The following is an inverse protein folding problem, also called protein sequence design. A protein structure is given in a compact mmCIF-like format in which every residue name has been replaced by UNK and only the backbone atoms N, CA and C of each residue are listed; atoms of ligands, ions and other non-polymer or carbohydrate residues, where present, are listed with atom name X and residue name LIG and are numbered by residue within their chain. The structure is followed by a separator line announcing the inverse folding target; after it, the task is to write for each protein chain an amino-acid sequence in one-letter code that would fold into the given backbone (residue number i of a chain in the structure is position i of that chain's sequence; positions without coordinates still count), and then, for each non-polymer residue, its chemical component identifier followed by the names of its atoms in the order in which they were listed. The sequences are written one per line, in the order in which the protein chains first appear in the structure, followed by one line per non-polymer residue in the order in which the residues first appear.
data_IF_221859085722
#
_entry.id   IF_221859085722
#
_cell.length_a   1.000
_cell.length_b   1.000
_cell.length_c   1.000
_cell.angle_alpha   90.00
_cell.angle_beta   90.00
_cell.angle_gamma   90.00
#
_symmetry.space_group_name_H-M   'P 1'
#
loop_
_entity.id
_entity.type
_entity.pdbx_description
1 polymer ?
#
# COMPACT_ATOMS: atom_id res chain seq x y z
N UNK A 1 31.20 27.73 -11.23
CA UNK A 1 30.44 27.65 -10.54
C UNK A 1 30.66 27.17 -9.24
N UNK A 2 30.99 27.67 -7.88
CA UNK A 2 31.80 26.61 -6.79
C UNK A 2 30.44 25.23 -6.41
N UNK A 3 31.07 24.20 -6.11
CA UNK A 3 30.27 22.82 -5.74
C UNK A 3 29.56 22.94 -4.27
N UNK A 4 28.53 23.30 -4.73
CA UNK A 4 27.74 23.55 -3.19
C UNK A 4 28.60 22.59 -2.07
N UNK A 5 28.27 23.13 -0.72
CA UNK A 5 29.49 22.74 0.30
C UNK A 5 28.13 22.09 1.47
N UNK A 6 26.79 22.47 1.49
CA UNK A 6 26.04 22.07 2.05
C UNK A 6 24.39 21.41 1.69
N UNK A 7 23.72 21.04 1.92
CA UNK A 7 22.58 20.40 1.09
C UNK A 7 21.45 21.50 1.15
N UNK A 8 21.66 22.92 2.08
CA UNK A 8 20.52 24.08 1.46
C UNK A 8 21.33 24.96 0.65
N UNK A 9 22.88 25.00 0.22
CA UNK A 9 23.01 25.66 -0.69
C UNK A 9 22.76 24.74 -2.13
N UNK A 10 23.01 23.81 -1.77
CA UNK A 10 22.60 23.31 -3.29
C UNK A 10 20.92 23.12 -3.39
N UNK A 11 19.89 23.39 -2.37
CA UNK A 11 18.33 23.99 -2.70
C UNK A 11 18.90 24.98 -3.36
N UNK A 12 19.14 26.03 -2.34
CA UNK A 12 19.10 27.53 -3.07
C UNK A 12 19.66 27.74 -4.63
N UNK A 13 20.90 26.84 -4.82
CA UNK A 13 20.95 27.16 -6.01
C UNK A 13 20.32 26.63 -7.24
N UNK A 14 19.29 25.19 -7.02
CA UNK A 14 18.58 24.55 -7.65
C UNK A 14 17.38 25.67 -8.08
N UNK A 15 17.00 26.45 -6.76
CA UNK A 15 15.84 27.31 -6.33
C UNK A 15 16.12 28.81 -6.66
N UNK A 16 17.72 28.82 -7.79
CA UNK A 16 17.67 30.38 -7.97
C UNK A 16 16.83 30.95 -9.06
N UNK A 17 16.11 30.61 -9.87
CA UNK A 17 15.27 30.78 -10.71
C UNK A 17 13.69 30.53 -10.25
N UNK A 18 13.49 30.29 -9.54
CA UNK A 18 12.04 30.03 -8.33
C UNK A 18 11.13 31.73 -8.75
N UNK A 19 12.04 33.14 -8.88
CA UNK A 19 11.15 33.83 -8.76
C UNK A 19 10.52 34.31 -10.30
N UNK A 20 11.05 33.40 -11.31
CA UNK A 20 11.00 33.51 -12.92
C UNK A 20 9.50 33.38 -12.99
N UNK A 21 9.32 31.61 -12.14
CA UNK A 21 8.19 30.90 -12.14
C UNK A 21 6.76 31.81 -12.28
N UNK A 22 5.91 31.56 -13.51
CA UNK A 22 4.68 32.09 -13.40
C UNK A 22 3.40 31.88 -12.83
N UNK A 23 3.70 30.86 -12.06
CA UNK A 23 2.37 30.23 -11.39
C UNK A 23 3.03 29.90 -9.56
N UNK A 24 1.87 30.02 -8.84
CA UNK A 24 2.26 29.61 -6.79
C UNK A 24 2.26 27.86 -7.07
N UNK A 25 0.95 27.28 -8.24
CA UNK A 25 1.24 25.75 -8.75
C UNK A 25 2.71 25.66 -8.73
N UNK A 26 3.20 26.04 -9.88
CA UNK A 26 4.62 25.63 -10.36
C UNK A 26 5.26 25.80 -9.25
N UNK A 27 5.63 26.77 -8.90
CA UNK A 27 6.34 27.04 -6.87
C UNK A 27 6.16 26.13 -5.88
N UNK A 28 5.41 25.73 -5.76
CA UNK A 28 4.89 24.78 -5.09
C UNK A 28 5.03 23.28 -5.25
N UNK A 29 4.81 23.02 -6.76
CA UNK A 29 5.56 21.82 -7.84
C UNK A 29 7.26 21.83 -7.45
N UNK A 30 7.77 22.66 -7.49
CA UNK A 30 9.21 22.92 -7.44
C UNK A 30 10.00 22.44 -6.49
N UNK A 31 9.37 23.41 -5.59
CA UNK A 31 9.03 23.20 -3.69
C UNK A 31 9.45 21.60 -3.28
N UNK A 32 8.03 20.85 -3.45
CA UNK A 32 7.80 19.51 -3.79
C UNK A 32 8.74 18.20 -3.97
N UNK A 33 9.37 18.93 -5.49
CA UNK A 33 10.07 17.93 -5.94
C UNK A 33 12.06 18.27 -5.13
N UNK A 34 12.13 19.79 -4.98
CA UNK A 34 13.22 19.70 -3.66
C UNK A 34 13.05 18.64 -2.38
N UNK A 35 12.00 18.69 -1.76
CA UNK A 35 11.76 18.33 -0.95
C UNK A 35 12.03 16.67 -0.99
N UNK A 36 11.66 16.07 -2.30
CA UNK A 36 11.73 14.35 -2.31
C UNK A 36 12.95 14.00 -2.19
N UNK A 37 13.94 14.98 -3.00
CA UNK A 37 14.89 14.05 -2.63
C UNK A 37 15.71 14.21 -0.99
N UNK A 38 14.94 14.92 -0.30
CA UNK A 38 15.32 14.50 0.68
C UNK A 38 14.44 13.09 1.93
N UNK A 39 13.17 13.45 1.04
CA UNK A 39 12.04 12.23 1.31
C UNK A 39 13.07 10.92 0.89
N UNK A 40 13.06 11.29 -0.15
CA UNK A 40 13.65 9.56 -0.68
C UNK A 40 14.80 9.01 0.02
N UNK A 41 15.77 9.99 0.04
CA UNK A 41 16.81 9.43 0.89
C UNK A 41 17.16 9.02 2.61
N UNK A 42 15.83 9.47 3.15
CA UNK A 42 15.50 9.48 4.45
C UNK A 42 15.39 8.20 4.34
N UNK A 43 15.90 7.02 5.69
CA UNK A 43 16.16 5.45 5.96
C UNK A 43 13.96 5.45 6.53
N UNK A 44 14.16 5.79 7.83
CA UNK A 44 12.80 5.52 8.46
C UNK A 44 12.32 7.40 8.70
N UNK A 45 10.53 7.18 9.29
CA UNK A 45 10.08 8.14 9.65
C UNK A 45 10.69 9.50 8.68
N UNK A 46 10.20 9.85 7.41
CA UNK A 46 10.16 10.55 6.56
C UNK A 46 9.76 11.59 6.36
N UNK A 47 8.39 11.90 6.93
CA UNK A 47 7.85 12.95 6.93
C UNK A 47 8.48 13.34 8.41
N UNK A 48 9.30 13.39 9.09
CA UNK A 48 10.13 13.75 10.30
C UNK A 48 11.21 14.53 9.95
N UNK A 49 11.84 13.88 8.88
CA UNK A 49 12.73 14.45 8.45
C UNK A 49 13.05 15.09 7.60
N UNK A 50 11.51 15.31 6.74
CA UNK A 50 11.34 16.63 5.50
C UNK A 50 11.14 17.52 6.64
N UNK A 51 10.72 17.75 7.75
CA UNK A 51 10.03 18.36 9.14
C UNK A 51 11.49 19.18 9.20
N UNK A 52 12.29 18.46 9.88
CA UNK A 52 13.81 18.86 10.35
C UNK A 52 14.40 19.29 9.58
N UNK A 53 14.53 19.15 8.06
CA UNK A 53 15.24 19.76 7.33
C UNK A 53 14.67 21.11 6.61
N UNK A 54 13.43 21.05 6.61
CA UNK A 54 12.65 22.44 6.32
C UNK A 54 12.95 23.52 7.72
N UNK A 55 12.70 23.05 9.07
CA UNK A 55 12.76 23.78 9.77
C UNK A 55 14.29 24.65 9.93
N UNK A 56 15.92 23.48 10.05
CA UNK A 56 16.96 23.72 9.72
C UNK A 56 17.45 24.81 8.52
N UNK A 57 16.62 24.52 7.65
CA UNK A 57 16.70 25.45 5.97
C UNK A 57 15.97 26.87 6.73
N UNK A 58 15.16 26.93 7.02
CA UNK A 58 14.55 28.11 7.41
C UNK A 58 15.40 29.15 8.46
N UNK A 59 16.20 28.12 9.39
CA UNK A 59 16.77 28.56 10.38
C UNK A 59 18.61 29.48 9.74
N UNK A 60 18.41 28.13 9.13
CA UNK A 60 20.37 28.41 8.06
C UNK A 60 20.25 30.02 7.26
N UNK A 61 19.20 30.01 6.61
CA UNK A 61 19.36 30.68 5.39
C UNK A 61 18.32 32.08 5.77
N UNK A 62 17.77 32.36 7.32
CA UNK A 62 17.15 33.51 7.45
C UNK A 62 18.32 34.40 7.60
N UNK A 63 19.37 34.55 7.60
CA UNK A 63 20.41 35.98 6.93
C UNK A 63 20.47 35.97 5.65
N UNK A 64 20.22 35.10 4.52
CA UNK A 64 20.06 35.15 3.05
C UNK A 64 19.55 36.10 2.67
N UNK A 65 19.44 37.16 2.19
CA UNK A 65 18.53 37.85 2.01
C UNK A 65 18.21 38.22 0.18
N UNK A 66 18.28 37.71 -0.91
CA UNK A 66 18.20 37.62 -1.90
C UNK A 66 16.86 36.65 -1.91
N UNK A 67 16.50 37.47 -3.76
CA UNK A 67 14.63 37.37 -3.89
C UNK A 67 14.65 35.30 -3.62
N UNK A 68 15.64 34.84 -4.24
CA UNK A 68 14.96 33.58 -4.48
C UNK A 68 15.24 32.52 -3.29
N UNK A 69 16.14 33.28 -2.62
CA UNK A 69 16.07 32.73 -1.02
C UNK A 69 14.87 32.77 0.05
N UNK A 70 14.45 34.39 -0.43
CA UNK A 70 13.34 34.21 0.52
C UNK A 70 11.94 33.92 0.02
N UNK A 71 12.02 33.78 -1.23
CA UNK A 71 10.71 32.91 -2.15
C UNK A 71 10.84 31.34 -1.50
N UNK A 72 11.72 30.73 -1.74
CA UNK A 72 11.80 29.24 -1.66
C UNK A 72 11.37 29.13 -0.18
N UNK A 73 11.99 29.87 0.63
CA UNK A 73 11.38 29.79 2.09
C UNK A 73 10.20 29.72 2.57
N UNK A 74 9.30 30.63 1.85
CA UNK A 74 7.89 30.71 1.74
C UNK A 74 6.90 29.79 1.00
N UNK A 75 7.75 28.93 -0.25
CA UNK A 75 6.95 28.10 -0.49
C UNK A 75 7.38 26.72 -0.06
N UNK A 76 8.17 26.36 0.81
CA UNK A 76 8.39 25.74 1.89
C UNK A 76 8.11 25.91 3.15
N UNK A 77 7.77 26.72 4.02
CA UNK A 77 6.49 26.49 4.57
C UNK A 77 5.08 26.98 4.24
N UNK A 78 4.84 27.08 3.58
CA UNK A 78 3.35 26.68 2.69
C UNK A 78 3.52 25.25 2.49
N UNK A 79 4.38 24.30 2.13
CA UNK A 79 4.09 22.82 1.66
C UNK A 79 4.51 22.15 3.23
N UNK A 80 4.91 22.39 4.09
CA UNK A 80 5.23 21.91 5.45
C UNK A 80 4.86 23.23 6.54
N UNK A 81 3.86 23.10 6.75
CA UNK A 81 3.57 24.41 7.45
C UNK A 81 3.26 23.75 9.26
N UNK A 82 4.10 22.84 9.83
CA UNK A 82 4.19 22.42 11.11
C UNK A 82 5.79 22.45 11.29
N UNK A 83 6.47 22.94 10.01
CA UNK A 83 8.01 22.60 10.87
C UNK A 83 8.02 24.34 11.56
N UNK A 84 9.39 23.86 12.37
CA UNK A 84 9.62 25.17 13.24
C UNK A 84 9.93 26.33 12.02
N UNK A 85 9.26 27.34 12.64
CA UNK A 85 9.83 28.65 11.79
C UNK A 85 9.03 28.92 10.59
N UNK A 86 8.21 27.96 10.28
CA UNK A 86 7.23 28.08 9.01
C UNK A 86 6.27 29.54 9.45
N UNK A 87 6.07 29.15 10.27
CA UNK A 87 4.70 30.22 11.14
C UNK A 87 5.54 31.91 10.89
N UNK A 88 6.68 31.75 10.76
CA UNK A 88 7.36 33.21 11.22
C UNK A 88 8.08 33.65 9.70
N UNK A 89 7.58 32.68 8.51
CA UNK A 89 8.07 32.99 7.27
C UNK A 89 7.38 34.23 7.10
N UNK A 90 8.04 35.38 6.38
CA UNK A 90 6.82 36.62 5.67
C UNK A 90 7.28 36.62 4.03
N UNK A 91 6.33 36.86 3.19
CA UNK A 91 7.03 37.45 1.85
C UNK A 91 7.30 38.66 1.84
N UNK A 92 8.34 38.52 1.05
CA UNK A 92 9.67 39.65 1.09
C UNK A 92 8.75 40.74 -0.22
N UNK A 93 9.00 42.01 0.38
CA UNK A 93 8.93 43.28 -0.66
C UNK A 93 9.04 42.96 -2.25
N UNK A 94 10.06 42.21 -2.87
CA UNK A 94 9.89 41.73 -3.91
C UNK A 94 9.50 40.39 -4.07
N UNK A 95 8.56 39.89 -3.45
CA UNK A 95 7.90 38.62 -4.09
C UNK A 95 6.96 38.83 -5.00
N UNK A 96 7.18 38.03 -5.94
CA UNK A 96 6.15 37.85 -7.38
C UNK A 96 4.55 37.36 -6.49
N UNK A 97 3.85 38.27 -7.75
CA UNK A 97 2.29 38.40 -7.07
C UNK A 97 2.28 36.56 -6.46
N UNK A 98 2.15 36.08 -6.94
CA UNK A 98 1.95 34.43 -6.99
C UNK A 98 2.46 33.85 -5.72
N UNK A 99 3.23 34.73 -4.81
CA UNK A 99 3.71 34.03 -3.95
C UNK A 99 2.59 34.31 -2.58
N UNK A 100 1.22 35.21 -2.49
CA UNK A 100 0.24 34.90 -2.05
C UNK A 100 -0.68 34.08 -2.30
N UNK A 101 -0.74 33.47 -2.83
CA UNK A 101 -1.32 32.41 -3.47
C UNK A 101 -1.14 31.27 -2.96
N UNK A 102 0.22 30.97 -2.70
CA UNK A 102 0.60 29.92 -2.14
C UNK A 102 -0.07 29.01 -1.42
N UNK A 103 -0.66 28.25 -0.99
CA UNK A 103 -1.57 26.94 -0.23
C UNK A 103 -2.77 27.57 -0.44
N UNK A 104 -3.04 28.87 -1.16
CA UNK A 104 -4.93 28.92 -1.05
C UNK A 104 -5.76 28.92 -2.06
N UNK A 105 -6.15 26.95 -2.12
CA UNK A 105 -6.33 26.36 -3.40
C UNK A 105 -7.30 26.07 -2.43
N UNK A 106 -9.29 25.99 -3.12
CA UNK A 106 -10.50 25.24 -2.32
C UNK A 106 -10.55 23.74 -3.49
N UNK A 107 -11.11 22.79 -3.08
CA UNK A 107 -11.34 21.67 -2.55
C UNK A 107 -12.73 21.62 -4.18
N UNK A 108 -12.52 21.35 -5.31
CA UNK A 108 -13.75 21.21 -6.21
C UNK A 108 -14.05 20.23 -6.51
N UNK A 109 -13.92 18.81 -6.35
CA UNK A 109 -14.10 17.55 -6.21
C UNK A 109 -13.51 16.27 -6.14
N UNK A 110 -14.11 15.60 -5.44
CA UNK A 110 -13.61 13.90 -4.75
C UNK A 110 -14.07 12.91 -4.88
N UNK A 111 -13.59 12.15 -5.97
CA UNK A 111 -13.80 10.83 -6.70
C UNK A 111 -12.48 9.45 -6.03
N UNK A 112 -13.03 8.39 -6.07
CA UNK A 112 -11.58 7.34 -6.00
C UNK A 112 -12.43 6.59 -7.40
N UNK A 113 -11.43 5.50 -7.62
CA UNK A 113 -11.59 4.13 -8.69
C UNK A 113 -10.61 3.24 -8.08
N UNK A 114 -10.72 2.04 -8.45
CA UNK A 114 -9.80 0.89 -8.09
C UNK A 114 -10.57 -0.49 -8.98
N UNK A 115 -9.78 -1.43 -9.07
CA UNK A 115 -10.72 -2.74 -9.61
C UNK A 115 -11.53 -3.27 -8.52
N UNK A 116 -12.10 -4.05 -8.77
CA UNK A 116 -13.55 -4.85 -8.38
C UNK A 116 -12.89 -5.81 -7.34
N UNK A 117 -11.90 -6.39 -6.96
CA UNK A 117 -11.35 -7.11 -6.24
C UNK A 117 -11.04 -6.31 -5.03
N UNK A 118 -10.95 -5.35 -5.64
CA UNK A 118 -10.40 -4.72 -4.25
C UNK A 118 -9.12 -4.41 -3.39
N UNK A 119 -7.98 -4.66 -4.61
CA UNK A 119 -6.89 -4.52 -4.26
C UNK A 119 -5.79 -3.54 -4.14
N UNK A 120 -6.77 -2.86 -5.14
CA UNK A 120 -6.23 -1.08 -5.30
C UNK A 120 -7.03 -0.45 -5.27
N UNK A 121 -7.05 1.03 -4.58
CA UNK A 121 -7.79 2.24 -4.66
C UNK A 121 -7.13 3.29 -4.78
N UNK A 122 -7.63 4.09 -6.30
CA UNK A 122 -6.66 5.62 -6.27
C UNK A 122 -7.55 6.06 -5.70
N UNK A 123 -7.32 7.31 -5.08
CA UNK A 123 -8.11 8.71 -4.25
C UNK A 123 -7.71 9.76 -5.53
N UNK A 124 -8.48 10.59 -5.45
CA UNK A 124 -8.80 11.24 -6.74
C UNK A 124 -9.52 12.90 -6.01
N UNK A 125 -8.58 13.86 -5.85
CA UNK A 125 -9.08 15.15 -5.44
C UNK A 125 -8.22 16.51 -6.42
N UNK A 126 -9.54 17.36 -7.02
CA UNK A 126 -9.40 18.24 -7.35
C UNK A 126 -9.50 19.88 -7.24
N UNK A 127 -8.36 20.26 -7.13
CA UNK A 127 -8.22 21.63 -6.49
C UNK A 127 -7.99 23.20 -7.27
N UNK A 128 -8.68 23.75 -6.78
CA UNK A 128 -8.10 25.05 -7.94
C UNK A 128 -7.82 26.68 -7.00
N UNK A 129 -7.25 27.39 -7.15
CA UNK A 129 -7.03 28.69 -6.89
C UNK A 129 -8.54 29.91 -7.47
N UNK A 130 -8.77 30.95 -6.34
CA UNK A 130 -9.31 31.90 -6.64
C UNK A 130 -8.57 33.11 -7.63
N UNK A 131 -7.23 33.31 -7.57
CA UNK A 131 -6.61 33.99 -8.45
C UNK A 131 -5.96 33.32 -9.45
N UNK A 132 -5.70 33.63 -10.75
CA UNK A 132 -4.85 33.21 -11.85
C UNK A 132 -3.34 33.21 -11.77
N UNK A 133 -3.15 34.08 -10.87
CA UNK A 133 -1.76 33.79 -10.16
C UNK A 133 -1.15 32.65 -9.48
N UNK A 134 -2.39 31.94 -9.14
CA UNK A 134 -2.31 30.66 -8.30
C UNK A 134 -1.85 29.58 -9.25
N UNK A 135 -2.32 29.69 -10.45
CA UNK A 135 -2.20 28.32 -11.27
C UNK A 135 -3.89 27.78 -12.37
N UNK A 136 -3.31 26.64 -12.54
CA UNK A 136 -4.71 26.33 -13.33
C UNK A 136 -5.08 25.54 -12.81
N UNK A 137 -6.34 24.89 -12.39
CA UNK A 137 -7.02 23.44 -12.02
C UNK A 137 -6.05 22.53 -12.01
N UNK A 138 -5.43 21.76 -10.58
CA UNK A 138 -5.06 20.46 -10.42
C UNK A 138 -5.81 19.48 -10.01
N UNK A 139 -5.19 17.99 -10.46
CA UNK A 139 -5.62 17.18 -9.51
C UNK A 139 -4.56 16.90 -8.39
N UNK A 140 -5.18 16.06 -7.13
CA UNK A 140 -4.39 14.93 -6.64
C UNK A 140 -4.42 13.76 -6.48
N UNK A 141 -3.92 13.02 -6.98
CA UNK A 141 -4.16 11.38 -7.44
C UNK A 141 -3.07 10.86 -5.96
N UNK A 142 -3.93 9.71 -5.04
CA UNK A 142 -3.21 8.60 -4.71
C UNK A 142 -3.47 7.49 -4.71
N UNK A 143 -2.57 6.57 -4.98
CA UNK A 143 -2.74 5.19 -5.08
C UNK A 143 -2.63 4.24 -4.08
N UNK A 144 -3.65 3.67 -3.38
CA UNK A 144 -3.31 2.94 -2.26
C UNK A 144 -3.33 1.19 -2.81
N UNK A 145 -2.40 0.61 -2.38
CA UNK A 145 -2.19 -1.04 -2.41
C UNK A 145 -2.80 -1.78 -1.37
N UNK A 146 -3.78 -2.63 -1.21
CA UNK A 146 -4.37 -2.66 -0.21
C UNK A 146 -3.71 -4.28 0.39
N UNK A 147 -3.36 -5.07 -1.12
CA UNK A 147 -2.19 -6.16 -0.36
C UNK A 147 -0.93 -5.94 0.21
N UNK A 148 -0.45 -4.79 0.26
CA UNK A 148 0.74 -4.34 0.99
C UNK A 148 0.54 -3.33 2.09
N UNK A 149 -0.53 -2.58 2.37
CA UNK A 149 -0.81 -1.61 2.98
C UNK A 149 -0.55 -0.27 3.05
N UNK A 150 -0.13 0.19 2.05
CA UNK A 150 0.75 1.32 2.15
C UNK A 150 0.44 2.16 0.80
N UNK A 151 0.01 3.77 1.01
CA UNK A 151 0.25 4.07 -0.67
C UNK A 151 1.33 4.15 -1.50
N UNK A 152 0.96 3.48 -2.32
CA UNK A 152 2.16 2.46 -3.30
C UNK A 152 2.80 4.28 -4.30
N UNK A 153 1.84 5.03 -4.70
CA UNK A 153 2.08 6.04 -5.32
C UNK A 153 1.52 7.39 -4.78
N UNK A 154 1.90 8.64 -5.05
CA UNK A 154 1.00 9.92 -5.17
C UNK A 154 1.60 10.68 -6.27
N UNK A 155 0.16 11.24 -6.93
CA UNK A 155 0.98 12.48 -8.00
C UNK A 155 -0.21 14.06 -7.85
N UNK A 156 0.64 15.08 -7.95
CA UNK A 156 -0.21 16.21 -7.95
C UNK A 156 0.29 16.82 -9.29
N UNK A 157 -0.87 17.17 -10.21
CA UNK A 157 -0.40 18.11 -11.79
C UNK A 157 -1.64 18.17 -12.17
N UNK A 158 -1.86 18.55 -13.52
CA UNK A 158 -2.65 19.27 -14.07
C UNK A 158 -2.59 19.16 -15.87
N UNK A 159 -3.95 19.12 -16.57
CA UNK A 159 -5.25 20.00 -16.14
C UNK A 159 -5.81 19.16 -15.15
N UNK A 160 -6.32 19.29 -14.45
CA UNK A 160 -7.84 18.38 -13.67
C UNK A 160 -8.73 17.86 -14.44
N UNK A 161 -9.27 18.64 -15.58
CA UNK A 161 -10.64 17.84 -16.23
C UNK A 161 -9.70 16.95 -16.96
N UNK A 162 -8.24 17.01 -17.46
CA UNK A 162 -7.73 15.30 -18.20
C UNK A 162 -8.04 14.64 -17.36
N UNK A 163 -7.37 14.27 -16.42
CA UNK A 163 -7.18 13.26 -15.20
C UNK A 163 -8.14 13.11 -14.94
N UNK A 164 -9.15 13.50 -14.78
CA UNK A 164 -10.64 13.05 -14.70
C UNK A 164 -11.31 12.48 -15.61
N UNK A 165 -11.24 13.27 -16.72
CA UNK A 165 -11.82 12.81 -17.98
C UNK A 165 -11.00 11.41 -18.62
N UNK A 166 -9.93 11.50 -18.55
CA UNK A 166 -8.63 9.69 -18.81
C UNK A 166 -8.83 8.64 -17.76
N UNK A 167 -9.74 8.55 -16.19
CA UNK A 167 -10.15 7.96 -15.41
C UNK A 167 -11.75 7.66 -15.76
N UNK A 168 -12.43 8.37 -16.42
CA UNK A 168 -13.91 8.35 -16.49
C UNK A 168 -13.56 7.54 -18.25
N UNK A 169 -12.85 7.63 -18.91
CA UNK A 169 -12.42 6.91 -20.23
C UNK A 169 -11.61 5.09 -19.99
N UNK A 170 -10.91 5.17 -19.23
CA UNK A 170 -10.37 3.70 -18.50
C UNK A 170 -11.70 2.91 -18.09
N UNK A 171 -12.74 3.43 -17.07
CA UNK A 171 -13.71 2.90 -16.62
C UNK A 171 -14.68 2.33 -17.23
N UNK A 172 -14.86 3.32 -18.61
CA UNK A 172 -16.10 3.49 -19.54
C UNK A 172 -15.54 1.69 -20.11
N UNK A 173 -14.07 1.48 -19.99
CA UNK A 173 -13.64 0.21 -21.11
C UNK A 173 -13.16 -0.89 -20.72
N UNK A 174 -12.90 -0.37 -19.23
CA UNK A 174 -12.81 -1.89 -18.36
C UNK A 174 -13.88 -2.41 -16.89
N UNK A 175 -14.39 -3.41 -17.26
CA UNK A 175 -15.52 -3.66 -16.76
C UNK A 175 -14.82 -4.52 -15.03
N UNK A 176 -13.58 -4.65 -15.26
CA UNK A 176 -12.79 -5.32 -13.89
C UNK A 176 -12.80 -3.78 -12.76
N UNK A 177 -13.16 -2.43 -13.29
CA UNK A 177 -12.89 -0.86 -12.74
C UNK A 177 -13.91 -0.23 -12.74
N UNK A 178 -14.13 0.13 -10.84
CA UNK A 178 -15.50 1.14 -10.69
C UNK A 178 -14.85 2.34 -10.36
N UNK A 179 -15.66 2.82 -10.44
CA UNK A 179 -15.51 4.68 -10.31
C UNK A 179 -16.94 5.21 -9.49
N UNK A 180 -16.51 6.40 -8.84
CA UNK A 180 -17.30 7.02 -7.94
C UNK A 180 -16.97 8.02 -7.45
N UNK A 181 -18.00 9.23 -7.03
CA UNK A 181 -17.76 10.09 -6.17
C UNK A 181 -17.35 9.65 -4.49
N UNK A 182 -16.20 10.48 -3.75
CA UNK A 182 -15.69 10.17 -2.89
C UNK A 182 -16.06 11.23 -1.54
N UNK A 183 -15.73 10.45 -0.41
CA UNK A 183 -16.04 11.81 0.74
C UNK A 183 -14.77 12.34 0.51
N UNK A 184 -14.43 13.70 1.12
CA UNK A 184 -13.26 14.39 1.41
C UNK A 184 -12.80 14.01 2.58
N UNK A 185 -13.64 13.63 3.36
CA UNK A 185 -13.19 13.62 5.02
C UNK A 185 -13.01 11.89 4.95
N UNK A 186 -13.61 10.81 4.33
CA UNK A 186 -13.02 9.19 4.26
C UNK A 186 -11.54 9.49 3.12
N UNK A 187 -11.78 10.44 1.74
CA UNK A 187 -10.07 10.17 1.18
C UNK A 187 -9.16 10.63 2.11
N UNK A 188 -8.94 11.43 3.12
CA UNK A 188 -7.99 12.05 4.15
C UNK A 188 -8.06 11.23 4.75
N UNK A 189 -8.70 10.07 5.63
CA UNK A 189 -8.66 9.09 6.25
C UNK A 189 -7.72 8.06 5.61
N UNK A 190 -8.56 7.79 4.81
CA UNK A 190 -7.54 6.40 4.18
C UNK A 190 -6.68 6.75 3.39
N UNK A 191 -6.26 7.84 2.67
CA UNK A 191 -4.94 8.05 2.05
C UNK A 191 -3.68 8.59 3.14
N UNK A 192 -4.70 8.80 4.33
CA UNK A 192 -3.64 9.57 5.45
C UNK A 192 -2.73 8.35 6.22
N UNK A 193 -3.85 7.46 6.49
CA UNK A 193 -3.50 6.00 7.22
C UNK A 193 -2.22 5.47 6.69
N UNK A 194 -2.86 5.21 5.36
CA UNK A 194 -1.77 4.44 4.23
C UNK A 194 -0.25 4.94 3.79
N UNK A 195 -0.34 6.56 3.98
CA UNK A 195 0.80 7.13 4.00
C UNK A 195 1.79 6.89 4.64
N UNK A 196 1.12 7.39 6.44
CA UNK A 196 1.73 6.86 7.62
C UNK A 196 2.63 6.11 7.19
N UNK A 197 2.07 4.82 7.17
CA UNK A 197 2.65 3.67 7.00
C UNK A 197 4.17 3.36 5.80
N UNK A 198 3.53 4.25 4.71
CA UNK A 198 4.45 4.30 3.69
C UNK A 198 5.56 5.12 4.31
N UNK A 199 5.34 6.51 5.25
CA UNK A 199 6.60 6.87 5.19
C UNK A 199 7.97 6.18 6.64
N UNK A 200 7.00 4.96 6.63
CA UNK A 200 7.68 4.34 7.71
C UNK A 200 8.40 3.40 6.93
N UNK A 201 8.21 3.08 6.17
CA UNK A 201 9.20 1.78 5.20
C UNK A 201 10.75 1.45 5.55
N UNK A 202 11.28 0.63 5.14
CA UNK A 202 12.60 0.91 4.89
C UNK A 202 13.20 0.99 3.62
N UNK A 203 12.52 0.92 2.33
CA UNK A 203 12.67 0.98 0.71
C UNK A 203 11.16 1.73 0.61
N UNK A 204 11.22 2.71 0.04
CA UNK A 204 9.84 3.13 -0.82
C UNK A 204 9.40 2.15 -2.17
N UNK A 205 8.75 2.14 -2.64
CA UNK A 205 8.22 1.76 -3.83
C UNK A 205 9.20 2.60 -4.98
N UNK A 206 9.40 1.69 -5.97
CA UNK A 206 10.99 2.08 -6.68
C UNK A 206 10.50 2.91 -7.90
N UNK A 207 8.92 3.13 -7.95
CA UNK A 207 8.06 3.46 -9.28
C UNK A 207 7.47 4.96 -8.92
N UNK A 208 7.29 5.64 -9.56
CA UNK A 208 5.86 6.49 -9.10
C UNK A 208 6.75 8.04 -8.75
N UNK A 209 5.52 8.96 -8.64
CA UNK A 209 6.11 10.29 -8.23
C UNK A 209 5.96 10.42 -6.36
N UNK A 210 5.64 9.19 -5.43
CA UNK A 210 5.42 9.51 -4.64
C UNK A 210 6.58 10.47 -3.48
N UNK A 211 8.01 10.05 -4.21
CA UNK A 211 8.89 10.90 -3.01
C UNK A 211 8.78 12.23 -3.84
N UNK A 212 8.83 12.49 -4.97
CA UNK A 212 8.89 14.29 -5.84
C UNK A 212 7.52 15.03 -4.68
N UNK A 213 6.25 13.78 -4.61
CA UNK A 213 5.16 14.95 -4.53
C UNK A 213 4.72 15.18 -2.97
N UNK A 214 5.43 14.05 -2.86
CA UNK A 214 4.93 13.80 -1.33
C UNK A 214 4.35 15.21 -0.17
N UNK A 215 4.86 16.05 -0.58
CA UNK A 215 5.31 17.19 0.53
C UNK A 215 3.86 17.72 -0.20
N UNK A 216 3.67 18.13 -1.32
CA UNK A 216 2.46 18.90 -2.46
C UNK A 216 1.02 17.81 -1.67
N UNK A 217 1.13 16.77 -1.96
CA UNK A 217 0.02 15.88 -1.83
C UNK A 217 -0.14 15.94 -0.39
N UNK A 218 0.64 15.89 0.64
CA UNK A 218 0.20 16.31 2.07
C UNK A 218 0.18 17.74 2.37
N UNK A 219 0.28 18.90 1.62
CA UNK A 219 -0.55 20.28 1.75
C UNK A 219 -2.16 20.31 1.46
N UNK A 220 -2.12 19.17 0.01
CA UNK A 220 -3.74 18.94 -0.25
C UNK A 220 -4.70 18.30 0.35
N UNK A 221 -3.70 17.25 0.99
CA UNK A 221 -5.20 16.21 2.12
C UNK A 221 -5.31 16.97 3.22
N UNK A 222 -4.44 17.73 3.85
CA UNK A 222 -4.66 18.84 4.69
C UNK A 222 -5.46 19.86 4.61
N UNK A 223 -6.09 19.97 3.72
CA UNK A 223 -6.93 20.95 3.22
C UNK A 223 -8.46 20.14 3.27
N UNK A 224 -8.78 19.11 2.67
CA UNK A 224 -9.79 18.08 3.16
C UNK A 224 -10.18 18.14 4.76
N UNK A 225 -11.61 17.70 5.00
CA UNK A 225 -12.04 17.82 5.96
C UNK A 225 -11.33 16.34 6.93
N UNK A 226 -11.68 16.55 8.31
CA UNK A 226 -11.12 15.34 8.94
C UNK A 226 -12.08 14.48 9.55
N UNK A 227 -11.91 13.01 9.08
CA UNK A 227 -12.88 12.28 9.49
C UNK A 227 -13.34 12.04 10.74
N UNK A 228 -14.76 11.92 11.30
CA UNK A 228 -15.25 12.23 12.21
C UNK A 228 -14.82 11.16 13.05
N UNK A 229 -14.51 11.15 14.43
CA UNK A 229 -13.69 10.18 15.53
C UNK A 229 -15.27 8.59 15.18
N UNK A 230 -13.98 7.45 14.91
CA UNK A 230 -15.38 6.41 14.86
C UNK A 230 -15.50 6.23 13.34
N UNK A 231 -15.35 6.79 12.66
CA UNK A 231 -15.71 6.13 11.00
C UNK A 231 -14.54 5.22 10.32
N UNK A 232 -13.52 5.29 10.78
CA UNK A 232 -12.62 4.42 10.52
C UNK A 232 -13.21 2.65 10.69
N UNK A 233 -13.42 2.14 9.77
CA UNK A 233 -13.41 0.63 10.12
C UNK A 233 -12.31 -0.26 10.80
N UNK A 234 -12.01 -0.37 11.96
CA UNK A 234 -10.95 -1.66 11.98
C UNK A 234 -11.46 -2.74 11.61
N UNK A 235 -11.17 -3.23 10.50
CA UNK A 235 -11.19 -4.63 10.47
C UNK A 235 -10.78 -5.57 10.90
N UNK A 236 -11.39 -5.90 12.12
CA UNK A 236 -11.17 -6.89 13.27
C UNK A 236 -10.70 -8.07 12.38
N UNK A 237 -10.42 -9.03 13.07
CA UNK A 237 -10.00 -10.56 12.61
C UNK A 237 -11.09 -11.19 12.75
N UNK A 238 -11.86 -11.95 11.94
CA UNK A 238 -13.02 -12.80 12.10
C UNK A 238 -12.54 -13.64 13.43
N UNK A 239 -14.02 -13.47 14.15
CA UNK A 239 -14.04 -14.96 15.68
C UNK A 239 -14.02 -16.00 15.14
N UNK A 240 -13.59 -17.22 15.60
CA UNK A 240 -13.42 -18.46 15.71
C UNK A 240 -15.63 -18.77 15.46
N UNK A 241 -16.49 -18.34 16.18
CA UNK A 241 -17.49 -18.70 15.40
C UNK A 241 -18.42 -18.04 14.14
N UNK A 242 -17.97 -16.70 13.47
CA UNK A 242 -17.86 -16.49 12.77
C UNK A 242 -17.12 -17.24 11.29
N UNK A 243 -15.93 -17.78 11.83
CA UNK A 243 -14.81 -18.39 10.96
C UNK A 243 -15.75 -19.63 10.64
N UNK A 244 -16.70 -20.39 11.61
CA UNK A 244 -16.87 -21.56 11.43
C UNK A 244 -18.51 -21.39 10.90
N UNK A 245 -18.96 -20.14 11.29
CA UNK A 245 -20.38 -19.82 9.77
C UNK A 245 -19.65 -19.89 8.71
N UNK A 246 -18.98 -18.87 8.57
CA UNK A 246 -18.19 -18.99 7.06
C UNK A 246 -17.89 -20.60 5.97
N UNK A 247 -16.91 -21.03 6.96
CA UNK A 247 -16.77 -22.06 6.65
C UNK A 247 -17.90 -23.51 5.94
N UNK A 248 -18.66 -23.41 7.04
CA UNK A 248 -20.33 -24.60 6.75
C UNK A 248 -20.91 -23.29 5.83
N UNK A 249 -20.97 -22.24 5.86
CA UNK A 249 -22.17 -21.50 4.75
C UNK A 249 -21.29 -22.01 3.03
N UNK A 250 -20.09 -22.36 3.24
CA UNK A 250 -19.08 -22.38 1.62
C UNK A 250 -19.15 -23.76 1.33
N UNK A 251 -19.21 -24.64 2.31
CA UNK A 251 -18.77 -26.15 2.16
C UNK A 251 -20.44 -26.07 1.72
N UNK A 252 -21.47 -25.96 2.17
CA UNK A 252 -23.03 -25.83 1.37
C UNK A 252 -23.29 -25.12 0.27
N UNK A 253 -22.38 -24.47 -0.20
CA UNK A 253 -22.27 -23.84 -1.50
C UNK A 253 -22.54 -24.71 -3.10
N UNK A 254 -22.72 -24.53 -3.83
CA UNK A 254 -22.71 -24.75 -5.65
C UNK A 254 -21.61 -25.04 -5.77
N UNK A 255 -20.53 -23.80 -5.24
CA UNK A 255 -18.68 -24.03 -5.72
C UNK A 255 -18.32 -25.65 -4.69
N UNK A 256 -18.63 -25.35 -3.63
CA UNK A 256 -17.98 -26.70 -2.83
C UNK A 256 -17.99 -28.49 -3.76
N UNK A 257 -19.48 -28.23 -4.32
CA UNK A 257 -20.13 -29.23 -5.18
C UNK A 257 -18.83 -28.72 -6.27
N UNK A 258 -18.93 -28.09 -6.84
CA UNK A 258 -18.64 -27.56 -8.24
C UNK A 258 -16.91 -28.30 -8.35
N UNK A 259 -16.15 -28.32 -7.19
CA UNK A 259 -14.94 -28.19 -6.87
C UNK A 259 -14.48 -29.98 -6.15
N UNK A 260 -15.89 -30.56 -5.86
CA UNK A 260 -15.73 -31.79 -5.59
C UNK A 260 -15.01 -31.89 -4.03
N UNK A 261 -15.18 -31.11 -3.05
CA UNK A 261 -15.14 -30.82 -2.07
C UNK A 261 -15.60 -30.94 -0.71
N UNK A 262 -16.19 -32.58 -0.83
CA UNK A 262 -17.17 -33.52 -0.10
C UNK A 262 -16.12 -34.62 -0.36
N UNK A 263 -14.80 -34.77 0.75
CA UNK A 263 -14.29 -36.13 0.94
C UNK A 263 -15.10 -36.78 1.80
N UNK A 264 -14.90 -38.23 1.29
CA UNK A 264 -15.72 -39.18 1.97
C UNK A 264 -15.01 -40.01 3.10
N UNK A 265 -13.46 -39.52 3.64
CA UNK A 265 -12.75 -39.91 4.40
C UNK A 265 -12.52 -39.17 5.56
N UNK A 266 -12.17 -39.26 6.76
CA UNK A 266 -11.85 -38.68 7.76
C UNK A 266 -10.40 -37.96 7.42
N UNK A 267 -9.74 -38.54 6.90
CA UNK A 267 -8.07 -37.99 6.15
C UNK A 267 -8.66 -36.74 5.25
N UNK A 268 -9.04 -36.78 4.17
CA UNK A 268 -9.42 -36.14 2.94
C UNK A 268 -9.90 -34.62 3.73
N UNK A 269 -10.64 -35.06 5.21
CA UNK A 269 -12.05 -33.85 5.60
C UNK A 269 -11.15 -32.89 6.88
N UNK A 270 -9.90 -33.48 7.13
CA UNK A 270 -9.16 -33.10 8.07
C UNK A 270 -8.21 -32.12 7.01
N UNK A 271 -7.50 -32.73 6.08
CA UNK A 271 -6.69 -31.50 4.67
C UNK A 271 -7.51 -30.59 4.25
N UNK A 272 -8.73 -30.78 4.23
CA UNK A 272 -9.80 -30.08 3.44
C UNK A 272 -9.77 -28.60 4.37
N UNK A 273 -10.33 -29.04 5.89
CA UNK A 273 -10.39 -28.22 6.72
C UNK A 273 -9.27 -27.26 6.98
N UNK A 274 -7.98 -27.90 7.13
CA UNK A 274 -6.89 -27.67 7.42
C UNK A 274 -6.21 -26.34 5.96
N UNK A 275 -6.66 -26.81 4.55
CA UNK A 275 -6.79 -25.86 3.25
C UNK A 275 -7.19 -24.52 3.93
N UNK A 276 -8.63 -24.95 4.40
CA UNK A 276 -9.47 -23.45 4.32
C UNK A 276 -9.10 -22.49 5.20
N UNK A 277 -8.27 -23.28 6.83
CA UNK A 277 -7.63 -22.09 7.65
C UNK A 277 -6.36 -21.78 7.57
N UNK A 278 -5.66 -22.15 6.33
CA UNK A 278 -4.71 -21.28 5.76
C UNK A 278 -4.86 -20.42 4.91
N UNK A 279 -5.79 -20.69 3.77
CA UNK A 279 -6.96 -19.33 3.34
C UNK A 279 -7.76 -18.08 3.48
N UNK A 280 -8.23 -18.56 5.08
CA UNK A 280 -8.37 -17.33 6.52
C UNK A 280 -7.73 -16.93 7.21
N UNK A 281 -6.22 -17.65 7.40
CA UNK A 281 -4.95 -16.94 7.92
C UNK A 281 -4.37 -16.00 6.73
N UNK A 282 -3.68 -16.56 5.95
CA UNK A 282 -3.44 -15.69 4.98
C UNK A 282 -4.44 -14.38 4.72
N UNK A 283 -5.93 -14.12 4.51
CA UNK A 283 -6.84 -13.00 4.34
C UNK A 283 -6.46 -12.09 5.71
N UNK A 284 -6.19 -13.05 6.85
CA UNK A 284 -6.10 -11.98 7.85
C UNK A 284 -5.12 -11.78 8.26
N UNK A 285 -4.07 -11.73 7.57
CA UNK A 285 -2.41 -10.99 7.71
C UNK A 285 -2.36 -9.74 7.30
N UNK A 286 -3.79 -9.60 6.04
CA UNK A 286 -3.83 -8.23 5.45
C UNK A 286 -4.11 -7.08 6.47
N UNK A 287 -3.85 -6.23 6.64
CA UNK A 287 -4.10 -4.48 7.82
C UNK A 287 -6.14 -4.30 7.01
N UNK A 288 -6.40 -4.68 6.63
CA UNK A 288 -7.68 -4.85 6.22
C UNK A 288 -8.22 -6.41 5.79
N UNK A 289 -8.59 -6.81 6.92
CA UNK A 289 -8.71 -8.83 7.00
C UNK A 289 -9.87 -8.42 6.16
N UNK A 290 -9.96 -9.42 5.14
CA UNK A 290 -11.03 -9.32 4.54
C UNK A 290 -11.06 -11.01 3.62
N UNK A 291 -11.90 -11.60 4.63
CA UNK A 291 -12.11 -13.39 4.00
C UNK A 291 -12.73 -13.93 2.56
N UNK A 292 -12.65 -12.83 2.01
CA UNK A 292 -13.85 -12.71 0.39
C UNK A 292 -12.91 -11.83 -0.35
N UNK A 293 -11.45 -11.42 -0.06
CA UNK A 293 -11.14 -10.78 -0.95
C UNK A 293 -10.13 -11.62 -1.67
N UNK A 294 -10.55 -12.26 -2.64
CA UNK A 294 -9.69 -12.97 -3.44
C UNK A 294 -9.37 -12.23 -5.08
N UNK A 295 -8.17 -12.23 -5.70
CA UNK A 295 -8.13 -11.71 -6.77
C UNK A 295 -6.49 -12.82 -6.80
N UNK A 296 -6.38 -12.57 -8.32
CA UNK A 296 -5.29 -13.19 -8.62
C UNK A 296 -4.06 -12.67 -8.30
N UNK A 297 -3.66 -11.54 -7.81
CA UNK A 297 -2.73 -11.51 -6.77
C UNK A 297 -2.65 -11.62 -5.38
N UNK A 298 -3.72 -11.58 -5.33
CA UNK A 298 -4.09 -12.24 -3.16
C UNK A 298 -3.71 -14.02 -3.96
N UNK A 299 -4.31 -14.27 -4.79
CA UNK A 299 -4.28 -15.75 -4.69
C UNK A 299 -2.34 -16.20 -5.05
N UNK A 300 -1.82 -15.26 -6.14
CA UNK A 300 -0.56 -15.67 -6.42
C UNK A 300 0.52 -15.15 -5.03
N UNK A 301 0.42 -14.18 -4.34
CA UNK A 301 0.46 -13.84 -2.68
C UNK A 301 0.49 -15.09 -2.14
N UNK A 302 -0.86 -15.68 -1.85
CA UNK A 302 -0.66 -17.26 -1.69
C UNK A 302 -0.16 -18.48 -1.30
N UNK A 303 -0.32 -18.43 -3.26
CA UNK A 303 0.35 -20.36 -3.38
C UNK A 303 2.02 -20.15 -3.56
N UNK A 304 2.15 -18.59 -3.78
CA UNK A 304 3.71 -19.23 -4.38
C UNK A 304 4.77 -18.34 -3.54
N UNK A 305 4.16 -17.80 -2.13
CA UNK A 305 4.85 -17.12 -1.22
C UNK A 305 4.17 -17.75 0.37
N UNK A 306 3.37 -16.93 0.86
CA UNK A 306 3.05 -16.90 1.88
C UNK A 306 3.03 -18.42 2.26
N UNK A 307 2.24 -19.46 1.68
CA UNK A 307 1.99 -20.71 2.34
C UNK A 307 3.13 -21.37 2.47
N UNK A 308 4.35 -21.24 1.29
CA UNK A 308 5.65 -21.75 1.38
C UNK A 308 6.27 -21.35 3.02
N UNK A 309 5.83 -20.39 3.27
CA UNK A 309 6.33 -19.36 4.41
C UNK A 309 5.83 -19.68 5.87
N UNK A 310 4.88 -20.41 6.06
CA UNK A 310 3.95 -20.41 6.99
C UNK A 310 3.42 -21.67 7.55
N UNK A 311 3.12 -22.84 6.24
CA UNK A 311 2.63 -24.06 6.77
C UNK A 311 3.86 -25.01 6.29
N UNK A 312 3.61 -25.95 6.61
CA UNK A 312 4.27 -27.19 6.16
C UNK A 312 3.17 -28.07 5.56
N UNK A 313 2.99 -28.59 4.31
CA UNK A 313 1.80 -29.46 3.73
C UNK A 313 2.62 -31.19 3.55
N UNK A 314 1.41 -31.62 3.79
CA UNK A 314 2.23 -33.24 3.75
C UNK A 314 1.51 -33.18 1.74
N UNK A 315 1.47 -34.76 1.56
CA UNK A 315 1.33 -34.30 -0.11
C UNK A 315 -0.67 -34.59 -0.41
N UNK A 316 -1.23 -34.92 0.82
CA UNK A 316 -2.59 -34.54 0.88
C UNK A 316 -3.50 -33.11 0.54
N UNK A 317 -2.53 -32.37 1.63
CA UNK A 317 -3.14 -31.18 1.62
C UNK A 317 -2.29 -30.49 0.40
N UNK A 318 -1.31 -30.82 -0.46
CA UNK A 318 -0.78 -29.92 -1.49
C UNK A 318 -1.30 -29.75 -3.01
N UNK A 319 -1.87 -31.62 -2.60
CA UNK A 319 -2.87 -31.85 -4.01
C UNK A 319 -4.10 -31.11 -3.38
N UNK A 320 -4.55 -31.16 -2.80
CA UNK A 320 -6.11 -30.60 -2.21
C UNK A 320 -5.85 -29.16 -2.33
N UNK A 321 -4.85 -28.13 -1.92
CA UNK A 321 -5.49 -27.05 -1.65
C UNK A 321 -5.32 -25.84 -2.76
N UNK A 322 -5.01 -26.26 -4.07
CA UNK A 322 -5.37 -25.25 -4.90
C UNK A 322 -7.03 -25.43 -5.72
N UNK A 323 -7.10 -26.63 -5.64
CA UNK A 323 -8.35 -27.24 -6.09
C UNK A 323 -9.38 -26.06 -4.95
N UNK A 324 -9.37 -25.83 -3.19
CA UNK A 324 -9.80 -25.54 -2.28
C UNK A 324 -9.72 -24.22 -2.82
N UNK A 325 -9.01 -23.17 -3.02
CA UNK A 325 -8.37 -22.01 -3.50
C UNK A 325 -9.33 -21.87 -4.30
N UNK A 326 -9.49 -22.28 -5.65
CA UNK A 326 -10.41 -22.17 -6.84
C UNK A 326 -11.60 -22.11 -6.06
N UNK A 327 -12.20 -23.04 -5.33
CA UNK A 327 -13.41 -23.44 -4.80
C UNK A 327 -13.80 -21.96 -3.97
N UNK A 328 -12.74 -21.69 -3.05
CA UNK A 328 -13.07 -20.89 -2.53
C UNK A 328 -13.38 -19.30 -2.80
N UNK A 329 -12.22 -18.96 -3.96
CA UNK A 329 -12.40 -18.02 -4.61
C UNK A 329 -13.55 -17.91 -5.80
N UNK A 330 -14.24 -18.57 -6.20
CA UNK A 330 -15.27 -18.62 -7.01
C UNK A 330 -16.20 -18.37 -5.66
N UNK A 331 -16.49 -18.75 -4.49
CA UNK A 331 -17.66 -18.68 -3.47
C UNK A 331 -17.63 -16.98 -2.80
N UNK A 332 -16.15 -16.84 -2.70
CA UNK A 332 -16.11 -15.44 -2.49
C UNK A 332 -16.12 -14.38 -4.06
N UNK A 333 -15.72 -14.29 -4.86
CA UNK A 333 -16.38 -13.14 -5.92
C UNK A 333 -17.97 -13.42 -5.95
N UNK A 334 -19.09 -14.43 -5.91
CA UNK A 334 -20.38 -14.95 -5.48
C UNK A 334 -20.47 -13.83 -4.60
N UNK A 335 -20.34 -13.91 -3.63
CA UNK A 335 -21.09 -13.23 -2.26
C UNK A 335 -20.36 -11.60 -2.38
N UNK A 336 -19.06 -11.23 -2.89
CA UNK A 336 -18.97 -9.94 -3.37
C UNK A 336 -19.72 -9.26 -4.76
N UNK A 337 -20.47 -10.30 -5.22
CA UNK A 337 -21.30 -10.05 -6.47
C UNK A 337 -20.37 -9.31 -6.96
N UNK A 338 -19.00 -10.05 -7.62
CA UNK A 338 -17.76 -9.60 -8.72
C UNK A 338 -18.28 -9.86 -10.15
N UNK A 339 -18.37 -9.31 -10.82
CA UNK A 339 -18.29 -9.81 -12.29
C UNK A 339 -17.92 -11.16 -13.07
N UNK A 340 -18.37 -11.81 -13.87
CA UNK A 340 -17.98 -13.28 -14.38
C UNK A 340 -16.70 -13.00 -14.79
N UNK A 341 -16.14 -12.42 -15.03
CA UNK A 341 -15.16 -12.20 -15.83
C UNK A 341 -14.09 -12.07 -15.00
N UNK A 342 -14.24 -11.29 -13.96
CA UNK A 342 -13.54 -11.32 -12.72
C UNK A 342 -13.04 -12.47 -12.19
N UNK A 343 -13.87 -13.67 -11.94
CA UNK A 343 -14.03 -14.91 -10.96
C UNK A 343 -13.56 -15.83 -12.12
N UNK A 344 -13.71 -15.74 -13.70
CA UNK A 344 -13.21 -16.57 -14.59
C UNK A 344 -11.72 -16.25 -14.98
N UNK A 345 -11.13 -15.26 -14.50
CA UNK A 345 -9.50 -14.38 -14.48
C UNK A 345 -9.17 -14.94 -13.28
N UNK A 346 -9.42 -14.72 -12.24
CA UNK A 346 -9.13 -15.48 -10.92
C UNK A 346 -8.97 -16.98 -10.84
N UNK A 347 -10.07 -17.68 -11.43
CA UNK A 347 -10.06 -19.30 -11.39
C UNK A 347 -8.91 -19.50 -12.53
N UNK A 348 -8.51 -19.07 -13.80
CA UNK A 348 -7.77 -19.35 -14.60
C UNK A 348 -5.72 -18.71 -14.63
N UNK A 349 -5.86 -17.74 -13.84
CA UNK A 349 -4.69 -16.98 -12.61
C UNK A 349 -4.44 -18.23 -11.98
N UNK A 350 -5.49 -18.76 -10.62
CA UNK A 350 -4.55 -19.87 -10.05
C UNK A 350 -4.45 -21.55 -10.68
N UNK A 351 -4.86 -21.50 -11.93
CA UNK A 351 -4.87 -22.87 -12.41
C UNK A 351 -3.77 -22.82 -12.93
N UNK A 352 -3.13 -21.63 -13.92
CA UNK A 352 -1.58 -21.59 -14.17
C UNK A 352 -0.60 -21.11 -13.00
N UNK A 353 -1.02 -20.68 -11.91
CA UNK A 353 0.04 -21.12 -11.02
C UNK A 353 0.12 -22.49 -10.54
N UNK A 354 -0.11 -23.66 -10.58
CA UNK A 354 -0.21 -24.39 -9.96
C UNK A 354 0.76 -25.52 -9.97
N UNK A 355 1.60 -25.39 -11.73
CA UNK A 355 2.60 -26.20 -11.80
C UNK A 355 3.94 -25.41 -11.25
N UNK A 356 3.91 -23.92 -10.83
CA UNK A 356 4.94 -23.63 -9.92
C UNK A 356 4.88 -23.73 -8.45
N UNK A 357 3.73 -23.65 -7.84
CA UNK A 357 3.35 -24.08 -6.60
C UNK A 357 3.37 -25.72 -6.22
N UNK A 358 3.67 -26.58 -6.90
CA UNK A 358 4.00 -27.92 -7.15
C UNK A 358 5.36 -28.33 -6.86
N UNK A 359 6.49 -26.95 -7.85
CA UNK A 359 7.89 -26.80 -7.39
C UNK A 359 8.46 -26.86 -6.75
N UNK A 360 7.55 -25.51 -5.94
CA UNK A 360 8.23 -24.76 -4.83
C UNK A 360 7.87 -25.77 -3.68
N UNK A 361 6.82 -26.18 -3.64
CA UNK A 361 6.11 -27.44 -2.33
C UNK A 361 7.83 -28.28 -2.43
N UNK A 362 7.77 -28.97 -3.81
CA UNK A 362 9.19 -29.82 -3.86
C UNK A 362 10.34 -29.86 -3.39
N UNK A 363 10.94 -28.30 -4.10
CA UNK A 363 11.76 -28.09 -3.57
C UNK A 363 12.39 -27.06 -2.04
N UNK A 364 11.21 -27.00 -1.77
CA UNK A 364 11.45 -25.86 -0.54
C UNK A 364 12.13 -24.94 -0.28
N UNK A 365 12.87 -24.14 -1.41
CA UNK A 365 13.21 -22.69 -2.48
C UNK A 365 12.52 -21.95 -1.27
N UNK A 366 11.91 -21.92 -1.35
CA UNK A 366 10.39 -20.61 -0.34
C UNK A 366 10.10 -20.69 1.12
N UNK A 367 11.05 -22.20 1.74
CA UNK A 367 10.37 -22.40 3.21
C UNK A 367 11.22 -21.00 3.92
N UNK A 368 10.41 -20.93 4.94
CA UNK A 368 11.36 -19.59 6.33
C UNK A 368 12.36 -20.96 6.77
N UNK A 369 13.16 -20.59 7.81
CA UNK A 369 14.02 -21.80 8.42
C UNK A 369 13.83 -22.22 9.53
N UNK A 370 12.13 -21.74 10.21
CA UNK A 370 11.43 -22.62 10.69
C UNK A 370 10.24 -23.72 10.62
N UNK A 371 9.80 -23.42 9.07
CA UNK A 371 9.20 -24.44 8.10
C UNK A 371 9.79 -25.15 7.84
N UNK A 372 10.94 -25.05 7.64
CA UNK A 372 12.06 -25.62 6.99
C UNK A 372 12.42 -27.02 7.84
N UNK A 373 12.64 -26.78 9.44
CA UNK A 373 13.12 -27.27 10.41
C UNK A 373 12.14 -28.18 10.45
N UNK A 374 10.82 -27.83 10.71
CA UNK A 374 9.26 -28.55 11.00
C UNK A 374 9.35 -29.43 9.68
N UNK A 375 9.54 -29.09 8.21
CA UNK A 375 9.19 -30.15 7.41
C UNK A 375 10.59 -31.57 7.25
N UNK A 376 11.68 -30.86 7.90
CA UNK A 376 12.56 -31.78 8.46
C UNK A 376 12.20 -33.22 9.22
N UNK A 377 11.75 -32.75 10.16
CA UNK A 377 10.91 -33.20 11.53
C UNK A 377 9.90 -34.50 11.17
N UNK A 378 8.73 -33.81 9.88
CA UNK A 378 8.26 -34.90 9.41
C UNK A 378 8.69 -35.77 8.54
N UNK A 379 9.67 -35.47 7.70
CA UNK A 379 10.75 -36.15 6.57
C UNK A 379 11.38 -37.15 8.01
N UNK A 380 11.78 -36.84 8.94
CA UNK A 380 12.30 -38.10 9.73
C UNK A 380 11.48 -39.08 10.09
N UNK A 381 10.07 -38.71 10.25
CA UNK A 381 8.55 -39.07 10.80
C UNK A 381 8.38 -38.77 12.25
N UNK A 382 8.67 -38.08 12.53
CA UNK A 382 8.35 -37.42 13.62
C UNK A 382 6.98 -36.29 13.78
N UNK A 383 6.48 -36.60 14.52
CA UNK A 383 5.03 -35.65 14.43
C UNK A 383 5.24 -35.05 15.37
N UNK A 384 5.03 -33.52 14.91
CA UNK A 384 5.39 -32.10 15.58
C UNK A 384 5.11 -31.94 16.80
N UNK A 385 3.36 -32.61 16.62
CA UNK A 385 2.43 -32.37 17.32
C UNK A 385 2.13 -33.34 18.95
N UNK A 386 3.06 -34.14 18.77
CA UNK A 386 3.59 -35.47 19.51
C UNK A 386 4.82 -34.60 20.43
N UNK A 387 4.46 -34.39 21.69
CA UNK A 387 5.62 -33.77 22.48
C UNK A 387 6.65 -34.80 22.82
N UNK A 388 6.45 -35.99 22.90
CA UNK A 388 7.39 -37.24 22.89
C UNK A 388 8.51 -37.46 22.43
N UNK A 389 7.54 -37.50 20.69
CA UNK A 389 8.05 -37.85 19.41
C UNK A 389 9.21 -36.81 19.25
N UNK A 390 8.84 -35.68 19.73
CA UNK A 390 9.66 -34.58 19.51
C UNK A 390 10.79 -34.46 20.45
N UNK A 391 10.38 -34.81 21.90
CA UNK A 391 11.39 -34.94 23.03
C UNK A 391 12.42 -35.95 22.15
N UNK A 392 12.17 -37.33 21.83
CA UNK A 392 13.26 -38.18 21.36
C UNK A 392 13.79 -38.39 20.11
N UNK A 393 13.74 -37.27 19.32
CA UNK A 393 14.04 -36.96 18.25
C UNK A 393 15.44 -35.73 18.44
N UNK A 394 14.98 -34.51 19.62
CA UNK A 394 16.09 -34.26 19.80
C UNK A 394 17.00 -34.74 20.66
N UNK A 395 16.93 -35.46 21.72
CA UNK A 395 17.30 -36.38 22.27
C UNK A 395 18.73 -37.12 21.32
N UNK A 396 17.90 -37.76 20.19
CA UNK A 396 19.01 -38.16 18.81
C UNK A 396 19.62 -37.44 18.14
N UNK A 397 19.29 -36.14 17.81
CA UNK A 397 19.61 -35.48 17.06
C UNK A 397 20.74 -34.72 17.51
N UNK A 398 20.59 -34.45 19.14
CA UNK A 398 21.53 -33.73 19.78
C UNK A 398 22.87 -33.41 19.84
N UNK A 399 23.52 -34.38 18.95
CA UNK A 399 25.02 -34.30 18.07
C UNK A 399 25.21 -33.58 17.36
N UNK A 400 24.20 -33.81 16.38
CA UNK A 400 24.33 -32.77 14.83
C UNK A 400 23.59 -31.25 15.06
N UNK A 401 22.98 -30.92 16.26
CA UNK A 401 22.38 -29.50 16.27
C UNK A 401 23.54 -29.26 16.87
N UNK A 402 24.46 -29.34 17.61
CA UNK A 402 25.95 -28.59 18.13
C UNK A 402 26.87 -28.29 17.68
N UNK A 403 26.90 -28.96 16.14
CA UNK A 403 27.18 -28.86 15.24
C UNK A 403 27.14 -27.65 13.80
N UNK A 404 25.81 -27.50 13.77
CA UNK A 404 24.96 -26.49 13.32
C UNK A 404 24.92 -24.77 13.47
N UNK A 405 25.59 -25.30 14.85
CA UNK A 405 25.62 -23.39 15.57
C UNK A 405 27.06 -22.93 15.76
N UNK A 406 27.56 -23.81 15.67
CA UNK A 406 29.36 -23.12 15.21
C UNK A 406 29.75 -22.30 14.23
#
# INVERSE_FOLDING_TARGET
MATPQTPYDAVLHAARDVTRLDTALDAEMLGAALLGSVYAVAETDRDAAVREFVAGFLAATSRRRTAAARTIRSVFAALVPDAEGAARVRPGTLAPAWSEQLGRVHLTGTWSYGDVYGDQTSYLATFAYDDAAGGPEHALVALVDHNIGITKDVFVGGPAERIVGQVRELVATDELTWFREEDPARMRGEVGRHLAITDGLGELPAEGSLATDRALAGARLALLPLPAPGTVRDARPLSGDERTELVRAFLASPEAARFALDPSDDAGLASLHFCLSLLLDHAASFPDADPLRWSPTVAELFLLDWVHRRAVLDMDDAAMLPRVLRGWAAYAARRKGLPAAASARTDTAIEEMVPEFARLYSTGERRSPATAAVAQLMADGVDPDDPAALDAWIEANRHRLADEGA
#
